data_IF_539467713740
#
_entry.id   IF_539467713740
#
_cell.length_a   1.000
_cell.length_b   1.000
_cell.length_c   1.000
_cell.angle_alpha   90.00
_cell.angle_beta   90.00
_cell.angle_gamma   90.00
#
_symmetry.space_group_name_H-M   'P 1'
#
loop_
_entity.id
_entity.type
_entity.pdbx_description
1 polymer ?
#
# COMPACT_ATOMS: atom_id res chain seq x y z
N UNK A 1 28.97 -7.38 39.02
CA UNK A 1 28.61 -8.13 37.97
C UNK A 1 27.40 -8.86 38.65
N UNK A 2 25.94 -8.62 39.06
CA UNK A 2 25.22 -9.02 39.93
C UNK A 2 24.30 -10.34 39.18
N UNK A 3 24.89 -11.27 39.63
CA UNK A 3 24.11 -12.61 39.11
C UNK A 3 22.63 -12.45 39.67
N UNK A 4 21.20 -12.41 38.84
CA UNK A 4 20.02 -12.07 39.35
C UNK A 4 19.47 -13.58 38.54
N UNK A 5 19.94 -14.36 40.51
CA UNK A 5 19.10 -15.38 40.69
C UNK A 5 17.46 -14.95 40.38
N UNK A 6 16.54 -15.35 39.43
CA UNK A 6 15.58 -15.62 39.20
C UNK A 6 14.68 -16.57 39.52
N UNK A 7 14.42 -16.58 40.50
CA UNK A 7 13.53 -18.04 41.35
C UNK A 7 12.26 -18.21 40.05
N UNK A 8 12.30 -19.82 40.16
CA UNK A 8 11.50 -20.69 39.63
C UNK A 8 10.46 -20.97 40.26
N UNK A 9 9.12 -21.02 40.33
CA UNK A 9 8.07 -21.73 40.30
C UNK A 9 6.78 -21.62 39.84
N UNK A 10 6.74 -21.19 38.31
CA UNK A 10 5.13 -21.34 37.74
C UNK A 10 5.57 -21.79 36.55
N UNK A 11 6.40 -23.30 36.43
CA UNK A 11 6.20 -23.76 34.92
C UNK A 11 4.93 -24.53 35.03
N UNK A 12 3.92 -23.80 34.66
CA UNK A 12 2.48 -24.21 33.94
C UNK A 12 3.16 -25.22 32.66
N UNK A 13 2.76 -26.82 33.00
CA UNK A 13 2.97 -27.83 32.72
C UNK A 13 2.85 -27.64 30.88
N UNK A 14 3.64 -26.93 29.79
CA UNK A 14 3.60 -26.13 28.79
C UNK A 14 3.85 -27.94 27.60
N UNK A 15 2.47 -28.09 27.10
CA UNK A 15 2.55 -29.32 26.59
C UNK A 15 3.77 -29.22 25.47
N UNK A 16 4.55 -30.44 25.65
CA UNK A 16 5.78 -30.46 24.46
C UNK A 16 5.10 -30.76 23.14
N UNK A 17 4.74 -29.62 22.43
CA UNK A 17 3.92 -29.54 20.89
C UNK A 17 4.39 -29.67 19.87
N UNK A 18 5.81 -30.65 19.98
CA UNK A 18 6.64 -31.31 19.10
C UNK A 18 5.80 -31.71 18.15
N UNK A 19 4.49 -32.58 18.74
CA UNK A 19 3.42 -33.61 17.83
C UNK A 19 2.21 -33.27 17.66
N UNK A 20 1.96 -31.91 17.36
CA UNK A 20 0.56 -31.34 16.65
C UNK A 20 1.33 -30.85 15.66
N UNK A 21 0.17 -31.56 14.66
CA UNK A 21 0.23 -30.84 12.95
C UNK A 21 -0.57 -29.80 13.33
N UNK A 22 0.15 -29.01 13.20
CA UNK A 22 -0.17 -27.41 13.19
C UNK A 22 -0.80 -26.61 12.73
N UNK A 23 -2.20 -26.94 13.63
CA UNK A 23 -3.28 -25.76 13.20
C UNK A 23 -2.97 -24.18 14.18
N UNK A 24 -2.13 -23.87 13.67
CA UNK A 24 -2.00 -22.36 14.16
C UNK A 24 -2.88 -21.42 13.44
N UNK A 25 -4.73 -21.90 13.75
CA UNK A 25 -5.13 -20.77 13.20
C UNK A 25 -5.59 -19.97 13.84
N UNK A 26 -5.51 -18.50 13.19
CA UNK A 26 -6.01 -17.36 13.92
C UNK A 26 -7.35 -17.51 14.70
N UNK A 27 -8.13 -18.49 14.56
CA UNK A 27 -9.28 -18.48 15.54
C UNK A 27 -8.86 -19.49 16.75
N UNK A 28 -7.93 -19.72 17.35
CA UNK A 28 -7.45 -21.24 18.03
C UNK A 28 -6.94 -19.86 19.18
N UNK A 29 -7.61 -19.33 19.59
CA UNK A 29 -7.33 -18.50 20.80
C UNK A 29 -6.79 -19.11 21.85
N UNK A 30 -7.20 -20.33 22.46
CA UNK A 30 -6.91 -20.74 23.50
C UNK A 30 -5.56 -21.35 23.60
N UNK A 31 -5.15 -21.93 22.49
CA UNK A 31 -3.81 -22.21 22.53
C UNK A 31 -3.14 -20.94 22.35
N UNK A 32 -3.07 -20.24 21.06
CA UNK A 32 -2.52 -19.33 21.52
C UNK A 32 -2.20 -18.70 22.17
N UNK A 33 -2.90 -18.15 23.11
CA UNK A 33 -2.55 -17.93 24.76
C UNK A 33 -2.01 -18.04 25.44
N UNK A 34 -1.78 -19.78 25.44
CA UNK A 34 -0.59 -20.29 26.23
C UNK A 34 0.71 -19.90 26.28
N UNK A 35 0.93 -19.64 24.56
CA UNK A 35 2.42 -18.82 24.61
C UNK A 35 2.87 -17.72 24.75
N UNK A 36 1.98 -17.04 25.36
CA UNK A 36 1.90 -15.39 25.86
C UNK A 36 1.76 -15.51 27.42
N UNK A 37 2.84 -14.52 28.01
CA UNK A 37 3.18 -14.03 29.38
C UNK A 37 1.61 -13.38 29.78
N UNK A 38 0.92 -13.83 30.51
CA UNK A 38 -0.81 -13.40 31.26
C UNK A 38 -0.59 -11.89 31.79
N UNK A 39 0.87 -11.72 32.10
CA UNK A 39 1.40 -10.40 33.08
C UNK A 39 1.87 -9.52 32.09
N UNK A 40 2.73 -9.80 31.03
CA UNK A 40 3.80 -8.92 30.07
C UNK A 40 2.73 -8.97 28.89
N UNK A 41 2.25 -9.84 28.52
CA UNK A 41 1.36 -9.80 27.38
C UNK A 41 3.01 -10.28 26.00
N UNK A 42 3.82 -10.36 26.42
CA UNK A 42 4.96 -11.13 25.99
C UNK A 42 5.31 -12.37 25.14
N UNK A 43 5.29 -12.68 24.36
CA UNK A 43 5.79 -14.11 23.13
C UNK A 43 6.73 -14.86 24.18
N UNK A 44 6.41 -15.83 24.43
CA UNK A 44 7.40 -16.59 25.33
C UNK A 44 8.64 -17.32 24.26
N UNK A 45 9.84 -17.26 23.91
CA UNK A 45 11.02 -17.35 23.07
C UNK A 45 11.02 -18.96 22.81
N UNK A 46 11.40 -19.50 21.72
CA UNK A 46 11.52 -20.88 21.11
C UNK A 46 12.06 -22.06 22.01
N UNK A 47 13.09 -21.34 22.85
CA UNK A 47 14.31 -22.33 23.58
C UNK A 47 13.01 -22.55 24.97
N UNK A 48 12.36 -21.41 25.35
CA UNK A 48 11.25 -21.71 26.71
C UNK A 48 10.08 -22.04 26.31
N UNK A 49 9.94 -22.82 24.91
CA UNK A 49 8.43 -23.14 24.84
C UNK A 49 8.64 -24.40 23.94
N UNK A 50 10.15 -24.96 23.69
CA UNK A 50 10.15 -26.43 22.88
C UNK A 50 9.72 -26.09 21.74
N UNK A 51 9.17 -25.49 21.26
CA UNK A 51 8.85 -25.23 19.99
C UNK A 51 10.22 -25.22 18.85
N UNK A 52 10.05 -25.71 17.77
CA UNK A 52 11.02 -25.31 16.48
C UNK A 52 10.69 -24.03 15.79
N UNK A 53 11.83 -23.87 15.21
CA UNK A 53 12.13 -22.45 15.13
C UNK A 53 10.64 -22.14 13.71
N UNK A 54 10.63 -22.95 13.17
CA UNK A 54 9.88 -22.90 12.02
C UNK A 54 8.09 -22.93 12.41
N UNK A 55 8.05 -23.32 13.35
CA UNK A 55 6.61 -23.91 14.00
C UNK A 55 6.62 -22.33 14.92
N UNK A 56 7.65 -22.03 15.68
CA UNK A 56 7.28 -20.57 16.69
C UNK A 56 7.09 -19.41 15.46
N UNK A 57 7.73 -19.16 14.37
CA UNK A 57 7.66 -18.41 13.40
C UNK A 57 5.99 -18.42 12.81
N UNK A 58 5.39 -19.91 12.67
CA UNK A 58 4.07 -19.60 12.15
C UNK A 58 3.20 -19.37 13.53
N UNK A 59 3.46 -19.25 14.53
CA UNK A 59 2.75 -19.03 16.04
C UNK A 59 2.69 -18.03 16.24
N UNK A 60 4.14 -17.16 16.21
CA UNK A 60 4.16 -15.50 16.41
C UNK A 60 3.33 -14.85 15.43
N UNK A 61 3.36 -15.15 14.17
CA UNK A 61 2.14 -14.79 12.95
C UNK A 61 1.00 -15.01 13.04
N UNK A 62 0.35 -15.84 13.94
CA UNK A 62 -1.04 -16.45 14.27
C UNK A 62 -1.62 -15.57 15.10
N UNK A 63 -0.59 -14.88 16.45
CA UNK A 63 -0.43 -14.23 17.70
C UNK A 63 -0.63 -13.08 17.16
N UNK A 64 -0.28 -12.47 16.31
CA UNK A 64 0.32 -11.47 15.93
C UNK A 64 -1.55 -11.07 14.91
N UNK A 65 -1.56 -12.08 13.79
CA UNK A 65 -2.90 -11.84 13.56
C UNK A 65 -3.92 -12.04 13.90
N UNK A 66 -4.14 -12.54 15.14
CA UNK A 66 -5.27 -12.76 15.92
C UNK A 66 -5.46 -11.64 16.77
N UNK A 67 -4.05 -10.77 17.26
CA UNK A 67 -4.25 -9.18 17.59
C UNK A 67 -5.18 -8.41 16.80
N UNK A 68 -4.37 -8.63 15.16
CA UNK A 68 -4.89 -7.66 14.38
C UNK A 68 -6.54 -7.67 14.39
N UNK A 69 -7.18 -8.84 14.31
CA UNK A 69 -8.27 -9.52 13.97
C UNK A 69 -9.17 -9.01 15.47
N UNK A 70 -8.76 -8.55 16.34
CA UNK A 70 -9.09 -8.47 17.76
C UNK A 70 -9.70 -9.90 18.34
N UNK A 71 -9.05 -11.30 18.12
CA UNK A 71 -9.40 -12.29 18.78
C UNK A 71 -8.42 -12.61 20.10
N UNK A 72 -7.52 -11.79 19.76
CA UNK A 72 -7.01 -12.33 21.33
C UNK A 72 -6.40 -10.64 21.78
N UNK A 73 -6.89 -10.44 23.25
CA UNK A 73 -6.33 -9.14 24.05
C UNK A 73 -4.87 -9.10 24.53
N UNK A 74 -4.50 -7.81 24.29
CA UNK A 74 -3.17 -7.35 24.53
C UNK A 74 -3.50 -5.99 25.10
N UNK A 75 -2.68 -4.78 25.50
CA UNK A 75 -2.59 -4.32 26.40
C UNK A 75 -2.40 -3.10 24.67
N UNK A 76 -3.10 -2.20 24.70
CA UNK A 76 -3.29 -1.43 23.79
C UNK A 76 -2.71 0.30 24.90
N UNK A 77 -1.75 1.04 24.75
CA UNK A 77 -1.44 2.11 25.26
C UNK A 77 -2.19 2.95 24.97
N UNK A 78 -2.56 4.02 25.93
CA UNK A 78 -3.55 5.65 25.48
C UNK A 78 -2.26 6.36 24.43
N UNK A 79 -2.81 6.40 23.89
CA UNK A 79 -1.63 7.77 22.87
C UNK A 79 -2.31 8.85 22.82
N UNK A 80 -1.62 9.78 22.75
CA UNK A 80 -2.17 11.32 22.34
C UNK A 80 -2.49 11.50 21.10
N UNK A 81 -3.19 12.39 21.02
CA UNK A 81 -3.69 12.59 19.83
C UNK A 81 -2.39 13.21 18.82
N UNK A 82 -2.36 12.79 17.60
CA UNK A 82 -1.23 13.72 16.64
C UNK A 82 -0.95 15.20 16.45
N UNK A 83 -2.51 16.06 16.23
CA UNK A 83 -2.16 17.39 16.12
C UNK A 83 -2.93 17.62 17.60
N UNK A 84 -2.80 18.94 18.11
CA UNK A 84 -3.57 19.24 19.45
C UNK A 84 -4.77 20.22 18.98
N UNK A 85 -4.76 20.65 17.55
CA UNK A 85 -6.33 21.51 16.42
C UNK A 85 -6.67 20.97 15.54
N UNK A 86 -8.17 20.50 16.13
CA UNK A 86 -8.82 19.90 14.75
C UNK A 86 -9.43 21.08 13.85
N UNK A 87 -8.86 21.61 13.68
CA UNK A 87 -9.46 22.93 12.62
C UNK A 87 -9.47 22.79 11.45
N UNK A 88 -10.22 22.71 10.37
CA UNK A 88 -10.29 22.02 9.00
C UNK A 88 -9.93 23.48 8.02
N UNK A 89 -9.51 24.74 8.66
CA UNK A 89 -10.36 25.86 8.23
C UNK A 89 -8.89 26.59 7.50
N UNK A 90 -7.77 25.55 7.52
CA UNK A 90 -6.58 25.99 6.78
C UNK A 90 -6.98 25.42 5.02
N UNK A 91 -6.36 26.31 4.39
CA UNK A 91 -6.48 26.42 2.82
C UNK A 91 -5.81 25.03 2.11
N UNK A 92 -5.05 24.31 2.99
CA UNK A 92 -4.50 22.98 2.29
C UNK A 92 -5.09 21.73 2.68
N UNK A 93 -6.43 22.07 3.86
CA UNK A 93 -7.50 21.08 4.08
C UNK A 93 -9.39 20.87 3.35
N UNK A 94 -8.88 22.07 3.18
CA UNK A 94 -10.15 23.12 2.61
C UNK A 94 -10.46 23.53 0.68
N UNK A 95 -11.09 23.01 0.60
CA UNK A 95 -11.60 23.89 -0.67
C UNK A 95 -10.57 25.01 -1.46
N UNK A 96 -9.28 24.42 -1.89
CA UNK A 96 -8.57 26.39 -2.53
C UNK A 96 -9.28 26.48 -3.79
N UNK A 97 -9.70 27.75 -4.11
CA UNK A 97 -10.58 28.00 -5.00
C UNK A 97 -9.88 28.23 -6.12
N UNK A 98 -10.12 27.88 -7.62
CA UNK A 98 -9.68 27.41 -8.74
C UNK A 98 -9.27 28.78 -9.35
N UNK A 99 -8.36 28.41 -9.93
CA UNK A 99 -7.71 29.25 -10.78
C UNK A 99 -8.36 29.74 -11.93
N UNK A 100 -8.59 30.47 -12.71
CA UNK A 100 -8.90 31.06 -14.02
C UNK A 100 -8.87 30.04 -15.14
N UNK A 101 -7.09 29.90 -15.42
CA UNK A 101 -7.17 29.15 -16.34
C UNK A 101 -7.18 27.22 -16.08
N UNK A 102 -7.62 27.15 -14.95
CA UNK A 102 -8.46 25.64 -14.08
C UNK A 102 -10.09 25.60 -14.82
N UNK A 103 -10.09 26.74 -14.75
CA UNK A 103 -11.74 26.92 -15.42
C UNK A 103 -12.00 26.74 -16.44
N UNK A 104 -11.20 27.96 -17.34
CA UNK A 104 -10.92 27.68 -18.87
C UNK A 104 -10.26 26.46 -19.55
N UNK A 105 -9.61 25.65 -18.52
CA UNK A 105 -8.92 24.43 -19.21
C UNK A 105 -7.55 24.47 -20.03
N UNK A 106 -7.27 25.76 -19.99
CA UNK A 106 -5.80 25.89 -19.91
C UNK A 106 -4.86 25.56 -19.40
N UNK A 107 -3.51 25.17 -20.07
CA UNK A 107 -2.72 24.98 -18.75
C UNK A 107 -1.92 26.24 -18.28
N UNK A 108 -1.56 25.91 -17.02
CA UNK A 108 -1.25 27.15 -16.05
C UNK A 108 -0.29 28.23 -16.49
N UNK A 109 -0.07 28.02 -17.24
CA UNK A 109 1.29 28.94 -18.25
C UNK A 109 1.32 28.51 -19.70
N UNK A 110 0.76 29.81 -20.72
CA UNK A 110 1.10 29.91 -21.69
C UNK A 110 2.07 29.31 -22.47
N UNK A 111 3.23 29.29 -22.39
CA UNK A 111 4.61 28.03 -22.70
C UNK A 111 4.38 26.82 -22.12
N UNK A 112 3.86 26.06 -21.73
CA UNK A 112 3.23 24.76 -21.32
C UNK A 112 2.50 24.08 -22.46
N UNK A 113 2.24 24.81 -23.80
CA UNK A 113 1.10 24.88 -25.21
C UNK A 113 2.47 24.90 -26.23
N UNK A 114 2.76 23.82 -27.13
CA UNK A 114 3.25 24.19 -28.51
C UNK A 114 3.29 25.36 -28.60
N UNK A 115 4.10 26.39 -29.35
CA UNK A 115 3.75 27.66 -30.13
C UNK A 115 4.78 27.63 -31.28
N UNK A 116 3.97 27.15 -32.62
CA UNK A 116 5.26 27.42 -33.43
C UNK A 116 5.84 28.61 -33.70
N UNK A 117 7.08 28.96 -33.54
CA UNK A 117 7.98 30.00 -33.42
C UNK A 117 7.75 30.81 -35.21
N UNK A 118 8.24 31.90 -35.07
CA UNK A 118 8.11 32.92 -36.55
C UNK A 118 9.34 32.49 -37.42
N UNK A 119 9.16 32.34 -38.67
CA UNK A 119 9.92 31.67 -39.84
C UNK A 119 11.20 32.41 -40.13
N UNK A 120 11.25 33.37 -39.39
CA UNK A 120 12.47 34.21 -39.28
C UNK A 120 13.66 34.09 -38.45
N UNK A 121 12.65 33.96 -37.06
CA UNK A 121 13.75 33.50 -36.22
C UNK A 121 14.23 31.30 -36.17
N UNK A 122 13.37 30.88 -36.72
CA UNK A 122 13.73 29.72 -37.47
C UNK A 122 15.22 29.76 -38.45
N UNK A 123 14.40 30.90 -39.82
CA UNK A 123 15.66 30.70 -40.94
C UNK A 123 17.45 31.58 -39.92
N UNK A 124 16.96 32.07 -38.73
CA UNK A 124 17.82 32.69 -38.04
C UNK A 124 19.03 31.59 -37.31
N UNK A 125 18.11 30.30 -37.05
CA UNK A 125 18.56 29.19 -36.31
C UNK A 125 19.41 28.42 -37.32
N UNK A 126 18.23 27.77 -38.42
CA UNK A 126 19.28 27.47 -39.52
C UNK A 126 20.55 28.04 -39.99
N UNK A 127 20.57 28.67 -40.22
CA UNK A 127 21.79 29.93 -40.44
C UNK A 127 22.71 29.29 -39.63
N UNK A 128 23.13 29.46 -38.40
CA UNK A 128 23.44 29.52 -37.13
C UNK A 128 23.94 28.03 -37.16
N UNK A 129 23.05 27.43 -37.22
CA UNK A 129 23.17 25.86 -36.78
C UNK A 129 23.62 24.60 -38.39
N UNK A 130 24.01 25.48 -39.54
CA UNK A 130 23.74 24.95 -40.57
C UNK A 130 25.22 23.51 -40.76
N UNK A 131 24.84 22.41 -40.98
CA UNK A 131 25.45 21.37 -41.41
C UNK A 131 25.35 20.12 -40.04
N UNK A 132 24.42 21.02 -39.04
CA UNK A 132 24.15 19.90 -37.50
C UNK A 132 22.88 20.16 -37.37
N UNK A 133 21.73 20.64 -38.02
CA UNK A 133 20.02 20.25 -37.78
C UNK A 133 19.60 19.07 -38.47
N UNK A 134 18.68 18.77 -37.66
CA UNK A 134 17.78 17.80 -37.42
C UNK A 134 16.42 18.19 -38.32
N UNK A 135 15.56 16.85 -38.77
CA UNK A 135 14.26 17.41 -39.28
C UNK A 135 13.34 18.34 -38.19
N UNK A 136 12.82 18.95 -38.72
CA UNK A 136 11.74 19.95 -38.27
C UNK A 136 10.44 19.33 -37.39
N UNK A 137 10.80 18.79 -35.99
CA UNK A 137 8.82 17.90 -35.59
C UNK A 137 8.20 19.42 -35.38
N UNK A 138 6.71 18.99 -35.72
CA UNK A 138 5.51 19.62 -35.68
C UNK A 138 4.92 19.88 -34.54
N UNK A 139 3.79 20.28 -34.05
CA UNK A 139 3.11 20.10 -33.07
C UNK A 139 3.22 18.79 -32.49
N UNK A 140 3.37 18.52 -31.08
CA UNK A 140 3.03 17.11 -30.28
C UNK A 140 1.79 17.19 -30.66
N UNK A 141 1.50 15.52 -30.52
CA UNK A 141 -0.09 14.64 -30.66
C UNK A 141 -0.75 15.23 -29.31
N UNK A 142 -1.87 15.88 -29.00
CA UNK A 142 -2.44 15.94 -28.36
C UNK A 142 -2.97 15.78 -26.85
N UNK A 143 -3.07 13.90 -27.62
CA UNK A 143 -2.70 13.03 -26.41
C UNK A 143 -1.67 11.89 -26.60
N UNK A 144 -1.38 11.33 -25.63
CA UNK A 144 -0.31 10.36 -25.71
C UNK A 144 -1.08 9.30 -26.11
N UNK A 145 -0.01 8.73 -27.18
CA UNK A 145 -0.45 7.81 -28.44
C UNK A 145 -0.93 6.10 -27.65
N UNK A 146 -2.00 5.92 -27.21
CA UNK A 146 -2.79 4.46 -27.11
C UNK A 146 -1.81 3.32 -27.97
N UNK A 147 -1.13 2.70 -27.07
CA UNK A 147 -0.89 1.45 -28.38
C UNK A 147 -1.78 0.53 -28.46
N UNK A 148 -2.69 -0.39 -29.41
CA UNK A 148 -3.59 -1.36 -28.55
C UNK A 148 -3.47 -2.57 -28.13
N UNK A 149 -3.54 -2.66 -27.06
CA UNK A 149 -3.56 -4.18 -26.47
C UNK A 149 -3.67 -4.96 -27.45
N UNK A 150 -2.90 -5.55 -27.91
CA UNK A 150 -3.46 -6.67 -29.08
C UNK A 150 -3.94 -8.03 -27.91
N UNK A 151 -5.10 -8.11 -27.67
CA UNK A 151 -6.34 -9.05 -27.04
C UNK A 151 -6.32 -9.94 -28.56
N UNK A 152 -5.32 -10.61 -28.73
CA UNK A 152 -5.96 -11.89 -29.46
C UNK A 152 -6.69 -12.85 -28.44
N UNK A 153 -8.14 -12.64 -27.99
CA UNK A 153 -8.92 -13.84 -28.30
C UNK A 153 -10.15 -13.40 -28.82
N UNK A 154 -10.75 -13.96 -29.51
CA UNK A 154 -12.38 -13.67 -30.26
C UNK A 154 -12.59 -14.94 -29.20
N UNK A 155 -13.70 -14.04 -28.48
CA UNK A 155 -14.86 -15.33 -27.88
C UNK A 155 -16.54 -14.15 -28.28
N UNK A 156 -17.17 -15.00 -29.49
CA UNK A 156 -18.10 -14.23 -30.20
C UNK A 156 -19.50 -14.81 -28.59
N UNK A 157 -20.06 -14.10 -28.25
CA UNK A 157 -21.26 -14.01 -28.01
C UNK A 157 -22.21 -13.19 -28.54
N UNK A 158 -23.26 -14.16 -29.12
CA UNK A 158 -24.27 -13.94 -29.72
C UNK A 158 -25.34 -12.94 -29.22
N UNK A 159 -26.03 -12.08 -29.38
CA UNK A 159 -27.25 -11.21 -29.09
C UNK A 159 -28.39 -12.15 -29.62
N UNK A 160 -28.79 -12.42 -28.41
CA UNK A 160 -29.95 -13.12 -28.28
C UNK A 160 -31.56 -12.05 -27.96
N UNK A 161 -31.71 -11.20 -28.80
CA UNK A 161 -33.11 -10.05 -28.77
C UNK A 161 -33.96 -11.18 -27.73
N UNK A 162 -34.55 -10.08 -26.90
CA UNK A 162 -35.99 -11.21 -26.52
C UNK A 162 -36.87 -10.69 -27.29
N UNK A 163 -37.82 -11.64 -27.79
CA UNK A 163 -38.70 -11.79 -28.63
C UNK A 163 -40.08 -11.69 -27.82
N UNK A 164 -41.04 -10.63 -28.44
CA UNK A 164 -42.55 -10.44 -27.77
C UNK A 164 -43.38 -11.61 -27.51
N UNK A 165 -44.09 -11.71 -26.12
CA UNK A 165 -45.35 -12.52 -26.03
C UNK A 165 -45.95 -11.10 -25.73
N UNK A 166 -47.25 -11.86 -26.25
CA UNK A 166 -48.85 -11.41 -26.11
C UNK A 166 -49.23 -10.42 -24.94
#
# INVERSE_FOLDING_TARGET
>A
MAASVFNAPLLRHFPRLSSIRSAYGVQNVKLLGQFVCAHTGVIFHAPYTGVCMKQHKKLTQAIQKARDHGLLSYHIPEVEPRDLDFSNSHGAVSATPPAATLVSGDPWYPWYSWKQPRERELSRLRRLYQGHLQEESGPPPTSIPEVPLTTGAEASIEEAGPRSAL
#
